data_IF_362044815180
#
_entry.id   IF_362044815180
#
_cell.length_a   1.000
_cell.length_b   1.000
_cell.length_c   1.000
_cell.angle_alpha   90.00
_cell.angle_beta   90.00
_cell.angle_gamma   90.00
#
_symmetry.space_group_name_H-M   'P 1'
#
loop_
_entity.id
_entity.type
_entity.pdbx_description
1 polymer ?
#
# COMPACT_ATOMS: atom_id res chain seq x y z
N UNK A 1 -77.34 -29.71 -1.66
CA UNK A 1 -77.69 -30.25 0.13
C UNK A 1 -76.73 -30.30 0.48
N UNK A 2 -75.65 -29.26 0.63
CA UNK A 2 -75.52 -29.06 2.36
C UNK A 2 -74.68 -30.21 3.04
N UNK A 3 -73.39 -30.47 3.34
CA UNK A 3 -72.88 -30.93 4.45
C UNK A 3 -71.52 -30.08 4.35
N UNK A 4 -71.93 -29.53 5.75
CA UNK A 4 -71.17 -29.44 6.93
C UNK A 4 -69.56 -30.06 6.90
N UNK A 5 -68.76 -28.46 6.50
CA UNK A 5 -67.21 -28.75 6.95
C UNK A 5 -67.08 -26.99 7.18
N UNK A 6 -67.63 -26.48 8.29
CA UNK A 6 -67.73 -24.85 8.17
C UNK A 6 -67.30 -24.35 9.41
N UNK A 7 -67.01 -24.96 10.83
CA UNK A 7 -66.69 -24.39 12.33
C UNK A 7 -65.29 -24.67 12.43
N UNK A 8 -64.84 -25.53 12.05
CA UNK A 8 -63.47 -25.74 12.90
C UNK A 8 -62.31 -24.78 12.01
N UNK A 9 -62.02 -24.50 11.22
CA UNK A 9 -61.08 -23.34 10.33
C UNK A 9 -60.89 -22.43 10.81
N UNK A 10 -61.83 -21.86 11.14
CA UNK A 10 -62.22 -20.24 11.80
C UNK A 10 -61.05 -20.43 13.26
N UNK A 11 -61.20 -21.21 13.88
CA UNK A 11 -60.13 -20.92 15.33
C UNK A 11 -58.83 -21.06 14.76
N UNK A 12 -58.36 -22.35 14.36
CA UNK A 12 -57.45 -22.52 13.78
C UNK A 12 -56.03 -21.29 13.32
N UNK A 13 -56.75 -20.54 12.20
CA UNK A 13 -56.55 -19.12 11.58
C UNK A 13 -56.09 -18.04 11.91
N UNK A 14 -57.19 -17.94 13.34
CA UNK A 14 -56.81 -17.14 13.94
C UNK A 14 -55.63 -17.21 15.37
N UNK A 15 -55.58 -18.48 15.57
CA UNK A 15 -54.48 -18.73 16.60
C UNK A 15 -53.08 -19.28 16.08
N UNK A 16 -53.21 -19.26 14.55
CA UNK A 16 -51.70 -19.16 13.56
C UNK A 16 -51.11 -17.91 13.72
N UNK A 17 -52.26 -16.61 13.46
CA UNK A 17 -51.92 -15.31 13.06
C UNK A 17 -51.80 -14.24 14.74
N UNK A 18 -51.90 -15.24 15.54
CA UNK A 18 -51.72 -14.56 17.00
C UNK A 18 -49.87 -15.07 17.40
N UNK A 19 -49.90 -16.16 16.85
CA UNK A 19 -48.10 -16.90 17.05
C UNK A 19 -47.09 -15.61 15.81
N UNK A 20 -48.18 -15.79 14.64
CA UNK A 20 -47.29 -15.00 13.87
C UNK A 20 -46.89 -13.36 14.18
N UNK A 21 -47.80 -12.91 14.93
CA UNK A 21 -47.01 -11.72 15.40
C UNK A 21 -46.66 -11.93 16.77
N UNK A 22 -45.88 -12.72 16.52
CA UNK A 22 -44.34 -13.18 17.50
C UNK A 22 -43.35 -11.74 17.38
N UNK A 23 -42.98 -10.75 17.97
CA UNK A 23 -42.62 -9.61 17.68
C UNK A 23 -41.19 -9.94 16.90
N UNK A 24 -41.63 -9.84 15.88
CA UNK A 24 -39.76 -9.64 14.93
C UNK A 24 -39.57 -7.79 16.07
N UNK A 25 -39.10 -7.70 17.04
CA UNK A 25 -38.44 -6.84 17.09
C UNK A 25 -37.01 -7.17 16.42
N UNK A 26 -36.88 -6.66 15.30
CA UNK A 26 -35.84 -6.47 14.34
C UNK A 26 -35.24 -5.35 15.79
N UNK A 27 -34.11 -6.22 17.13
CA UNK A 27 -33.48 -5.22 17.13
C UNK A 27 -32.19 -4.66 15.81
N UNK A 28 -33.03 -3.16 15.26
CA UNK A 28 -31.81 -2.78 15.16
C UNK A 28 -30.86 -2.16 16.57
N UNK A 29 -30.40 -3.09 16.69
CA UNK A 29 -29.30 -2.65 17.77
C UNK A 29 -28.19 -1.88 16.29
N UNK A 30 -28.39 -0.37 16.45
CA UNK A 30 -27.44 0.03 16.18
C UNK A 30 -25.92 -0.07 16.63
N UNK A 31 -25.67 -0.44 15.99
CA UNK A 31 -24.23 -1.11 16.22
C UNK A 31 -23.23 0.16 17.22
N UNK A 32 -23.17 -0.04 18.69
CA UNK A 32 -22.65 1.20 19.51
C UNK A 32 -21.79 1.84 18.64
N UNK A 33 -21.79 3.04 18.27
CA UNK A 33 -21.63 4.04 17.84
C UNK A 33 -20.58 4.77 18.92
N UNK A 34 -18.94 4.71 18.48
CA UNK A 34 -18.33 5.14 19.61
C UNK A 34 -17.54 6.99 18.60
N UNK A 35 -17.64 7.97 19.80
CA UNK A 35 -17.10 8.93 19.07
C UNK A 35 -15.78 9.11 19.54
N UNK A 36 -14.82 9.50 18.94
CA UNK A 36 -13.58 10.07 19.11
C UNK A 36 -13.76 12.01 18.83
N UNK A 37 -12.63 12.54 19.61
CA UNK A 37 -12.63 14.34 19.67
C UNK A 37 -11.60 14.33 19.44
N UNK A 38 -11.00 15.59 18.13
CA UNK A 38 -9.78 15.69 17.71
C UNK A 38 -9.59 17.37 17.88
N UNK A 39 -8.79 17.84 18.07
CA UNK A 39 -8.99 19.72 17.63
C UNK A 39 -9.54 20.37 16.55
N UNK A 40 -9.80 19.33 14.70
CA UNK A 40 -10.01 19.81 13.84
C UNK A 40 -11.32 18.96 13.38
N UNK A 41 -12.34 17.77 14.82
CA UNK A 41 -13.42 17.78 14.66
C UNK A 41 -13.34 16.46 15.54
N UNK A 42 -14.89 15.88 15.46
CA UNK A 42 -15.52 14.71 15.63
C UNK A 42 -15.61 13.38 14.80
N UNK A 43 -15.44 12.33 14.99
CA UNK A 43 -15.56 11.29 14.20
C UNK A 43 -15.89 10.29 14.72
N UNK A 44 -17.01 9.63 14.31
CA UNK A 44 -18.19 8.69 14.79
C UNK A 44 -17.12 7.51 14.18
N UNK A 45 -16.84 6.34 14.88
CA UNK A 45 -16.55 4.83 14.48
C UNK A 45 -17.83 3.56 14.75
N UNK A 46 -17.50 2.85 14.47
CA UNK A 46 -18.19 1.56 14.84
C UNK A 46 -17.63 0.98 15.59
N UNK A 47 -18.78 -0.02 16.66
CA UNK A 47 -17.99 -0.95 17.66
C UNK A 47 -18.09 -2.47 17.15
N UNK A 48 -17.89 -3.44 17.39
CA UNK A 48 -17.73 -4.84 16.64
C UNK A 48 -17.50 -5.32 18.37
N UNK A 49 -19.32 -5.62 18.42
CA UNK A 49 -19.01 -6.26 19.72
C UNK A 49 -18.63 -7.83 20.25
N UNK A 50 -18.86 -8.68 18.93
CA UNK A 50 -18.04 -9.91 18.57
C UNK A 50 -17.11 -10.31 18.54
N UNK A 51 -16.30 -9.38 18.05
CA UNK A 51 -14.82 -9.29 18.14
C UNK A 51 -14.08 -8.45 18.82
N UNK A 52 -14.85 -7.86 19.91
CA UNK A 52 -14.56 -6.94 21.00
C UNK A 52 -13.57 -5.59 20.07
N UNK A 53 -13.91 -5.23 19.26
CA UNK A 53 -12.99 -4.10 18.53
C UNK A 53 -14.01 -2.90 18.27
N UNK A 54 -13.46 -2.10 17.89
CA UNK A 54 -13.79 -0.26 17.78
C UNK A 54 -12.78 -0.09 16.45
N UNK A 55 -13.52 0.40 15.44
CA UNK A 55 -12.97 0.55 14.22
C UNK A 55 -13.59 2.30 13.82
N UNK A 56 -12.83 3.16 12.76
CA UNK A 56 -12.99 3.99 12.73
C UNK A 56 -12.25 4.71 11.61
N UNK A 57 -13.03 4.81 10.21
CA UNK A 57 -12.35 4.50 8.71
C UNK A 57 -12.59 5.48 8.34
N UNK A 58 -11.70 6.20 7.08
CA UNK A 58 -11.85 7.34 6.49
C UNK A 58 -11.31 8.82 7.39
N UNK A 59 -11.16 8.60 8.38
CA UNK A 59 -10.25 9.96 9.36
C UNK A 59 -9.50 10.79 7.84
N UNK A 60 -9.70 12.22 7.73
CA UNK A 60 -8.76 12.90 6.97
C UNK A 60 -7.66 13.44 7.81
N UNK A 61 -5.94 12.77 7.19
CA UNK A 61 -4.91 12.97 7.71
C UNK A 61 -4.46 14.52 7.35
N UNK A 62 -4.60 15.00 5.95
CA UNK A 62 -4.62 15.98 5.17
C UNK A 62 -5.60 16.28 4.71
N UNK A 63 -5.31 17.93 4.24
CA UNK A 63 -6.38 18.72 2.70
C UNK A 63 -6.14 17.35 1.41
N UNK A 64 -7.51 17.08 0.70
CA UNK A 64 -7.94 16.49 -0.08
C UNK A 64 -6.28 17.09 -1.25
N UNK A 65 -5.84 16.53 -1.90
CA UNK A 65 -4.67 16.66 -3.11
C UNK A 65 -5.33 16.96 -4.09
N UNK A 66 -6.05 17.60 -4.50
CA UNK A 66 -6.93 18.03 -5.49
C UNK A 66 -6.30 18.96 -6.06
N UNK A 67 -6.94 19.54 -7.44
CA UNK A 67 -7.00 21.27 -8.28
C UNK A 67 -5.14 21.61 -7.81
N UNK A 68 -4.87 22.59 -7.29
CA UNK A 68 -3.65 23.10 -6.57
C UNK A 68 -2.87 22.40 -5.69
N UNK A 69 -3.54 21.95 -5.38
CA UNK A 69 -2.68 20.79 -4.49
C UNK A 69 -2.26 19.42 -4.93
N UNK A 70 -2.98 19.03 -6.29
CA UNK A 70 -2.50 18.01 -6.76
C UNK A 70 -0.85 17.99 -7.29
N UNK A 71 0.44 17.24 -6.96
CA UNK A 71 1.49 17.26 -7.09
C UNK A 71 2.06 18.16 -6.49
N UNK A 72 1.56 18.39 -4.92
CA UNK A 72 2.07 19.12 -3.76
C UNK A 72 2.34 18.66 -2.86
N UNK A 73 3.12 19.07 -1.54
CA UNK A 73 3.37 18.09 -0.44
C UNK A 73 2.06 18.24 0.48
N UNK A 74 1.76 17.29 1.11
CA UNK A 74 0.53 17.18 1.66
C UNK A 74 0.39 18.17 2.97
N UNK A 75 -0.52 18.38 3.04
CA UNK A 75 -1.03 19.53 4.06
C UNK A 75 -1.95 19.23 5.23
N UNK A 76 -1.73 19.39 6.86
CA UNK A 76 -2.64 19.18 7.46
C UNK A 76 -3.87 19.25 7.16
N UNK A 77 -5.22 18.82 8.07
CA UNK A 77 -6.49 19.47 7.71
C UNK A 77 -6.62 20.91 8.34
N UNK A 78 -7.46 21.67 7.36
CA UNK A 78 -8.08 23.20 8.17
C UNK A 78 -9.02 22.91 8.32
N UNK A 79 -9.77 22.63 7.58
CA UNK A 79 -11.35 22.14 7.66
C UNK A 79 -12.20 21.46 8.84
N UNK A 80 -12.70 22.42 10.00
CA UNK A 80 -13.07 21.33 10.74
C UNK A 80 -14.29 20.34 10.42
N UNK A 81 -14.27 19.13 11.12
CA UNK A 81 -15.25 17.86 10.74
C UNK A 81 -16.05 18.11 11.96
N UNK A 82 -17.55 18.08 12.10
CA UNK A 82 -18.69 17.82 12.75
C UNK A 82 -19.30 16.30 12.92
N UNK A 83 -19.36 15.61 13.28
CA UNK A 83 -20.02 14.20 13.96
C UNK A 83 -19.36 13.24 11.93
N UNK A 84 -18.48 13.63 11.68
CA UNK A 84 -18.39 12.94 10.50
C UNK A 84 -18.11 10.91 10.72
N UNK A 85 -19.16 11.07 9.76
CA UNK A 85 -19.02 9.39 9.70
C UNK A 85 -18.06 8.82 9.73
N UNK A 86 -17.42 8.22 10.38
CA UNK A 86 -15.95 6.86 10.37
C UNK A 86 -16.43 5.30 10.19
N UNK A 87 -17.59 5.44 10.20
CA UNK A 87 -17.90 3.66 10.24
C UNK A 87 -17.93 2.72 8.58
N UNK A 88 -17.58 3.76 7.61
CA UNK A 88 -17.53 3.20 6.19
C UNK A 88 -15.96 3.76 5.74
N UNK A 89 -15.25 2.74 4.87
CA UNK A 89 -14.17 2.27 3.97
C UNK A 89 -14.50 3.33 3.01
N UNK A 90 -12.96 4.38 3.58
CA UNK A 90 -12.63 5.47 2.84
C UNK A 90 -12.45 5.19 0.95
N UNK A 91 -12.73 5.76 0.07
CA UNK A 91 -12.33 5.52 -1.40
C UNK A 91 -10.89 5.81 -1.47
N UNK A 92 -10.19 4.86 -2.40
CA UNK A 92 -8.66 3.97 -2.55
C UNK A 92 -8.36 5.87 -3.17
N UNK A 93 -7.02 6.14 -3.16
CA UNK A 93 -5.98 6.65 -3.77
C UNK A 93 -6.16 6.36 -5.51
N UNK A 94 -5.77 7.17 -6.57
CA UNK A 94 -5.52 6.63 -7.96
C UNK A 94 -5.01 5.30 -8.01
N UNK A 95 -5.75 4.46 -8.76
CA UNK A 95 -5.25 2.88 -8.74
C UNK A 95 -4.73 2.88 -10.40
N UNK A 96 -3.46 2.16 -10.09
CA UNK A 96 -2.99 1.65 -11.59
C UNK A 96 -3.33 -0.13 -11.86
N UNK A 97 -4.14 -0.25 -12.95
CA UNK A 97 -4.16 -1.84 -12.55
C UNK A 97 -2.95 -2.58 -12.61
N UNK A 98 -3.59 -3.75 -12.12
CA UNK A 98 -2.21 -4.65 -12.26
C UNK A 98 -1.20 -5.20 -13.13
N UNK A 99 -2.06 -5.12 -14.44
CA UNK A 99 -1.06 -4.84 -15.57
C UNK A 99 -0.95 -4.34 -16.77
N UNK A 100 -1.55 -2.88 -16.31
CA UNK A 100 -1.66 -1.85 -17.11
C UNK A 100 -2.48 -1.94 -18.47
N UNK A 101 -2.70 -1.26 -19.34
CA UNK A 101 -3.24 -1.83 -20.44
C UNK A 101 -2.13 -3.15 -21.10
N UNK A 102 -1.22 -4.11 -20.65
CA UNK A 102 0.07 -4.99 -20.98
C UNK A 102 -0.69 -6.47 -20.30
N UNK A 103 -1.68 -6.23 -19.63
CA UNK A 103 -1.95 -7.87 -19.03
C UNK A 103 -2.00 -8.66 -20.45
N UNK A 104 -0.37 -8.76 -20.62
CA UNK A 104 -0.53 -9.72 -22.09
C UNK A 104 -1.66 -10.95 -21.98
N UNK A 105 -2.10 -11.65 -23.38
CA UNK A 105 -3.20 -12.36 -23.45
C UNK A 105 -2.27 -13.67 -22.71
N UNK A 106 -1.49 -14.29 -22.76
CA UNK A 106 0.03 -14.79 -21.95
C UNK A 106 -0.42 -15.19 -20.85
N UNK A 107 -0.62 -13.94 -19.73
CA UNK A 107 -0.65 -13.87 -18.35
C UNK A 107 -2.41 -14.77 -18.18
N UNK A 108 -3.56 -14.26 -18.86
CA UNK A 108 -4.44 -14.64 -19.00
C UNK A 108 -5.17 -16.06 -19.39
N UNK A 109 -4.37 -16.41 -20.33
CA UNK A 109 -4.32 -17.68 -20.80
C UNK A 109 -3.59 -18.55 -20.14
N UNK A 110 -2.46 -18.46 -20.09
CA UNK A 110 -1.66 -19.66 -18.81
C UNK A 110 -2.40 -19.74 -17.48
N UNK A 111 -2.21 -18.91 -16.84
CA UNK A 111 -2.45 -18.96 -15.83
C UNK A 111 -4.27 -19.16 -14.92
N UNK A 112 -5.16 -18.99 -15.76
CA UNK A 112 -6.68 -18.36 -16.01
C UNK A 112 -6.88 -20.12 -16.37
N UNK A 113 -6.21 -20.39 -17.67
CA UNK A 113 -6.39 -21.63 -17.67
C UNK A 113 -6.16 -23.02 -16.84
N UNK A 114 -4.80 -22.88 -16.49
CA UNK A 114 -4.77 -23.76 -15.49
C UNK A 114 -4.71 -23.91 -14.09
N UNK A 115 -5.79 -22.37 -13.34
CA UNK A 115 -6.35 -22.14 -11.93
C UNK A 115 -4.63 -22.04 -11.13
N UNK A 116 -3.84 -21.74 -11.63
CA UNK A 116 -2.56 -21.21 -11.24
C UNK A 116 -2.64 -19.51 -10.70
N UNK A 117 -3.43 -18.86 -10.88
CA UNK A 117 -3.31 -17.59 -10.89
C UNK A 117 -2.78 -16.91 -9.30
N UNK A 118 -1.61 -16.68 -8.84
CA UNK A 118 -1.09 -16.23 -7.62
C UNK A 118 -2.31 -15.13 -6.81
N UNK A 119 -2.27 -14.20 -8.17
CA UNK A 119 -3.03 -13.10 -7.71
C UNK A 119 -4.55 -12.97 -8.54
N UNK A 120 -5.09 -14.35 -8.39
CA UNK A 120 -6.61 -14.52 -8.29
C UNK A 120 -7.20 -13.89 -6.84
N UNK A 121 -6.57 -13.38 -5.95
CA UNK A 121 -7.00 -12.84 -4.35
C UNK A 121 -6.94 -11.79 -4.77
N UNK A 122 -6.46 -11.46 -5.20
CA UNK A 122 -5.84 -9.79 -5.30
C UNK A 122 -7.02 -9.05 -6.21
N UNK A 123 -7.98 -8.17 -5.65
CA UNK A 123 -9.03 -7.71 -5.89
C UNK A 123 -9.09 -6.14 -6.60
N UNK A 124 -8.98 -6.01 -7.92
CA UNK A 124 -8.77 -4.64 -8.43
C UNK A 124 -9.96 -3.51 -7.24
N UNK A 125 -9.12 -2.32 -6.63
CA UNK A 125 -9.76 -1.89 -5.91
C UNK A 125 -10.20 -0.38 -6.34
N UNK A 126 -10.48 -0.66 -7.97
CA UNK A 126 -11.49 0.46 -8.49
C UNK A 126 -10.40 1.46 -9.34
N UNK A 127 -10.94 2.51 -10.06
CA UNK A 127 -9.80 3.67 -10.27
C UNK A 127 -9.35 4.29 -9.36
N UNK A 128 -10.17 4.30 -7.91
CA UNK A 128 -10.02 5.51 -6.84
C UNK A 128 -10.48 6.69 -7.25
N UNK A 129 -9.63 7.32 -6.53
CA UNK A 129 -9.77 9.18 -6.23
C UNK A 129 -8.51 9.85 -6.23
N UNK A 130 -9.17 11.52 -6.33
CA UNK A 130 -7.75 11.94 -5.25
C UNK A 130 -7.40 12.55 -4.34
N UNK A 131 -8.94 12.61 -3.96
CA UNK A 131 -9.66 12.87 -2.62
C UNK A 131 -9.29 11.78 -1.82
N UNK A 132 -8.07 11.13 -1.18
CA UNK A 132 -8.44 9.85 -0.70
C UNK A 132 -6.99 9.60 0.72
N UNK A 133 -6.76 11.12 1.15
CA UNK A 133 -5.67 11.18 2.45
C UNK A 133 -6.17 10.68 3.32
N UNK A 134 -6.62 9.79 3.74
CA UNK A 134 -7.33 9.31 5.03
C UNK A 134 -6.97 8.11 5.44
N UNK A 135 -6.88 8.22 7.05
CA UNK A 135 -6.77 6.77 7.40
C UNK A 135 -7.57 5.91 8.24
N UNK A 136 -7.14 4.62 8.45
CA UNK A 136 -8.29 3.97 9.45
C UNK A 136 -7.54 3.78 10.50
N UNK A 137 -8.16 3.36 11.71
CA UNK A 137 -7.81 2.86 13.36
C UNK A 137 -8.99 1.31 13.83
N UNK A 138 -8.43 0.65 14.51
CA UNK A 138 -8.58 -0.70 14.66
C UNK A 138 -8.11 -0.74 16.52
N UNK A 139 -8.71 -0.79 17.16
CA UNK A 139 -8.54 -0.84 18.72
C UNK A 139 -9.59 -1.95 19.16
N UNK A 140 -9.15 -2.05 20.65
CA UNK A 140 -9.68 -2.93 21.58
C UNK A 140 -10.93 -2.03 21.85
N UNK A 141 -12.51 -2.55 22.04
CA UNK A 141 -13.03 -1.69 22.60
C UNK A 141 -13.39 -1.90 24.31
N UNK A 142 -13.57 -0.35 24.08
CA UNK A 142 -13.55 0.28 25.99
C UNK A 142 -12.28 0.96 26.03
N UNK A 143 -11.40 1.06 24.68
CA UNK A 143 -10.48 1.85 24.86
C UNK A 143 -10.53 3.52 25.18
N UNK A 144 -9.98 4.24 26.36
CA UNK A 144 -10.37 5.11 26.45
C UNK A 144 -8.71 6.03 26.11
N UNK A 145 -9.02 7.54 26.10
CA UNK A 145 -7.65 8.41 26.18
C UNK A 145 -6.46 7.85 26.90
N UNK A 146 -6.92 7.44 28.11
CA UNK A 146 -5.76 6.66 29.20
C UNK A 146 -5.30 5.63 28.81
N UNK A 147 -5.95 4.81 27.95
CA UNK A 147 -5.30 3.73 27.74
C UNK A 147 -4.08 3.28 27.52
N UNK A 148 -3.24 4.42 26.76
CA UNK A 148 -1.81 4.52 26.31
C UNK A 148 -1.08 2.79 25.75
N UNK A 149 -2.16 2.19 24.79
CA UNK A 149 -2.00 1.44 23.99
C UNK A 149 -0.71 1.30 23.22
N UNK A 150 0.35 0.01 22.90
CA UNK A 150 1.43 0.59 21.99
C UNK A 150 0.63 0.48 20.42
N UNK A 151 1.25 1.42 19.14
CA UNK A 151 0.50 1.84 18.38
C UNK A 151 1.22 0.86 17.29
N UNK A 152 0.67 0.04 16.37
CA UNK A 152 1.34 -0.25 15.16
C UNK A 152 0.62 0.57 13.89
N UNK A 153 1.58 1.47 12.76
CA UNK A 153 1.22 1.97 11.84
C UNK A 153 1.77 1.06 10.68
N UNK A 154 0.57 0.42 10.16
CA UNK A 154 0.94 -0.37 8.41
C UNK A 154 0.75 0.53 7.42
N UNK A 155 2.18 0.51 6.51
CA UNK A 155 2.35 1.01 4.93
C UNK A 155 1.82 -0.19 4.47
N UNK A 156 1.12 -0.25 3.41
CA UNK A 156 0.71 -1.35 2.36
C UNK A 156 1.34 -0.88 1.37
N UNK A 157 1.24 -2.54 0.70
CA UNK A 157 2.23 -3.16 -0.49
C UNK A 157 0.92 -2.61 -2.02
N UNK A 158 2.00 -2.58 -2.85
CA UNK A 158 1.03 -2.14 -3.88
C UNK A 158 1.92 -1.69 -5.12
N UNK A 159 3.91 -2.15 -4.85
CA UNK A 159 4.71 -1.75 -6.21
C UNK A 159 4.19 -0.51 -6.48
N UNK A 160 4.02 0.73 -5.61
CA UNK A 160 3.86 1.92 -5.39
C UNK A 160 2.86 2.30 -6.87
N UNK A 161 2.03 1.46 -7.29
CA UNK A 161 0.98 1.89 -7.88
C UNK A 161 -0.38 2.03 -7.67
N UNK A 162 -0.74 0.51 -6.65
CA UNK A 162 -1.92 0.58 -5.94
C UNK A 162 -2.09 0.02 -4.95
N UNK A 163 -2.74 -0.06 -3.80
CA UNK A 163 -3.37 -0.53 -2.77
C UNK A 163 -4.29 0.64 -1.60
N UNK A 164 -4.99 0.55 -0.80
CA UNK A 164 -5.55 0.96 0.10
C UNK A 164 -5.68 0.61 1.48
N UNK A 165 -6.01 1.39 2.08
CA UNK A 165 -5.58 1.49 3.73
C UNK A 165 -6.38 -0.08 4.21
N UNK A 166 -7.46 -0.23 4.00
CA UNK A 166 -8.47 -1.51 4.21
C UNK A 166 -8.29 -2.56 3.33
N UNK A 167 -6.99 -2.48 2.49
CA UNK A 167 -6.82 -3.89 1.82
C UNK A 167 -6.35 -5.32 2.51
N UNK A 168 -5.75 -4.98 3.81
CA UNK A 168 -5.58 -5.91 4.89
C UNK A 168 -6.35 -5.48 5.89
N UNK A 169 -7.41 -6.75 6.35
CA UNK A 169 -8.11 -6.42 7.48
C UNK A 169 -7.37 -6.54 9.00
N UNK A 170 -7.25 -5.85 9.80
CA UNK A 170 -6.29 -5.71 10.79
C UNK A 170 -6.92 -6.54 11.95
N UNK A 171 -8.16 -6.77 12.39
CA UNK A 171 -9.54 -7.43 13.33
C UNK A 171 -8.68 -8.80 13.70
N UNK A 172 -7.79 -9.31 12.99
CA UNK A 172 -7.74 -10.61 13.59
C UNK A 172 -6.05 -10.10 13.86
N UNK A 173 -5.19 -9.04 13.72
CA UNK A 173 -4.29 -9.17 14.50
C UNK A 173 -4.48 -8.35 15.82
N UNK A 174 -5.35 -7.67 15.77
CA UNK A 174 -5.85 -6.81 17.00
C UNK A 174 -6.24 -7.77 18.37
N UNK A 175 -7.09 -8.66 17.55
CA UNK A 175 -8.06 -9.83 18.32
C UNK A 175 -6.80 -10.46 18.73
N UNK A 176 -5.71 -10.85 17.98
CA UNK A 176 -4.76 -12.19 18.86
C UNK A 176 -3.91 -11.50 19.59
N UNK A 177 -3.52 -10.13 19.39
CA UNK A 177 -3.06 -8.98 20.75
C UNK A 177 -3.27 -8.92 21.74
N UNK A 178 -4.63 -8.66 21.71
CA UNK A 178 -5.92 -8.86 22.79
C UNK A 178 -5.60 -10.36 23.56
N UNK A 179 -5.61 -11.43 22.83
CA UNK A 179 -5.67 -13.21 23.40
C UNK A 179 -4.14 -13.43 23.75
N UNK A 180 -3.30 -12.23 23.71
CA UNK A 180 -2.02 -12.63 24.33
C UNK A 180 -1.76 -11.65 25.40
N UNK A 181 -2.75 -10.65 26.16
CA UNK A 181 -2.49 -9.88 27.00
C UNK A 181 -1.65 -8.61 26.71
N UNK A 182 -1.72 -8.42 25.46
CA UNK A 182 -1.22 -7.17 24.90
C UNK A 182 -1.00 -6.97 23.66
N UNK A 183 -2.67 -6.03 24.00
CA UNK A 183 -2.98 -4.84 23.41
C UNK A 183 -2.50 -3.97 22.77
N UNK A 184 -3.06 -4.14 21.31
CA UNK A 184 -2.35 -2.93 20.72
C UNK A 184 -3.47 -1.98 20.17
N UNK A 185 -3.16 -0.82 19.37
CA UNK A 185 -3.76 -0.30 18.22
C UNK A 185 -3.23 -0.28 16.95
N UNK A 186 -3.81 -0.60 15.96
CA UNK A 186 -3.54 -0.64 14.65
C UNK A 186 -3.62 0.93 13.73
N UNK A 187 -2.94 1.10 12.98
CA UNK A 187 -2.98 2.13 12.18
C UNK A 187 -2.80 1.80 10.72
N UNK A 188 -3.77 2.27 9.98
CA UNK A 188 -3.17 2.53 8.21
C UNK A 188 -3.83 3.59 7.63
N UNK A 189 -2.79 4.22 6.58
CA UNK A 189 -3.53 5.04 6.17
C UNK A 189 -3.06 5.30 4.16
N UNK A 190 -4.01 5.96 3.49
CA UNK A 190 -4.44 5.83 2.39
C UNK A 190 -2.78 6.70 2.03
N UNK A 191 -1.95 6.57 0.80
CA UNK A 191 -1.21 7.68 0.53
C UNK A 191 -1.08 7.64 -0.51
N UNK A 192 -0.53 8.84 -1.47
CA UNK A 192 -0.86 8.81 -3.35
C UNK A 192 0.42 8.05 -3.96
N UNK A 193 0.10 7.39 -4.88
CA UNK A 193 0.71 6.13 -5.84
C UNK A 193 1.19 6.62 -7.22
N UNK A 194 1.40 5.97 -7.77
CA UNK A 194 1.87 6.01 -9.32
C UNK A 194 2.20 7.86 -9.55
N UNK A 195 2.08 8.08 -10.57
CA UNK A 195 2.31 9.30 -11.03
C UNK A 195 1.60 10.54 -10.33
N UNK A 196 0.41 9.93 -8.93
CA UNK A 196 0.23 10.94 -8.59
C UNK A 196 1.03 11.01 -7.43
N UNK A 197 1.85 10.08 -6.21
CA UNK A 197 2.62 9.82 -5.20
C UNK A 197 4.12 10.11 -5.72
N UNK A 198 4.41 9.65 -6.80
CA UNK A 198 6.18 9.80 -7.63
C UNK A 198 6.36 9.76 -8.74
N UNK A 199 5.84 10.49 -9.57
CA UNK A 199 6.06 11.81 -10.39
C UNK A 199 7.57 11.85 -10.50
N UNK A 200 8.25 11.64 -11.45
CA UNK A 200 9.79 12.46 -11.28
C UNK A 200 9.76 13.74 -12.80
N UNK A 201 11.24 13.62 -12.68
CA UNK A 201 11.13 14.89 -14.02
C UNK A 201 12.20 15.80 -13.32
N UNK A 202 12.56 16.44 -13.80
CA UNK A 202 13.46 18.24 -13.56
C UNK A 202 12.34 18.96 -13.29
N UNK A 203 11.36 18.62 -14.00
CA UNK A 203 9.48 19.78 -13.53
C UNK A 203 9.22 19.69 -11.95
N UNK A 204 9.18 18.56 -11.60
CA UNK A 204 9.22 17.79 -9.90
C UNK A 204 10.58 18.61 -9.19
N UNK A 205 11.31 18.08 -9.77
CA UNK A 205 12.50 18.56 -8.79
C UNK A 205 12.87 19.97 -8.56
N UNK A 206 12.49 21.11 -9.61
CA UNK A 206 12.94 22.64 -9.38
C UNK A 206 11.63 22.77 -8.43
N UNK A 207 10.42 22.11 -8.58
CA UNK A 207 9.17 22.40 -7.59
C UNK A 207 9.78 21.81 -6.10
N UNK A 208 10.47 20.96 -6.26
CA UNK A 208 10.20 20.74 -4.39
C UNK A 208 9.35 19.32 -4.00
N UNK A 209 8.93 18.98 -4.96
CA UNK A 209 7.40 17.78 -4.79
C UNK A 209 8.20 16.21 -5.44
N UNK A 210 9.46 15.97 -4.98
CA UNK A 210 9.32 14.68 -5.05
C UNK A 210 8.92 13.70 -4.18
N UNK A 211 8.54 12.37 -4.25
CA UNK A 211 8.40 11.87 -3.01
C UNK A 211 7.25 11.88 -2.38
N UNK A 212 5.77 12.39 -3.00
CA UNK A 212 4.55 12.74 -2.46
C UNK A 212 4.50 11.63 -1.88
N UNK A 213 3.90 10.34 -2.07
CA UNK A 213 3.93 9.04 -1.70
C UNK A 213 4.71 9.10 -0.04
N UNK A 214 5.76 9.02 -0.18
CA UNK A 214 6.46 9.33 0.84
C UNK A 214 5.66 10.05 2.49
N UNK A 215 5.65 11.17 1.91
CA UNK A 215 5.38 12.58 2.73
C UNK A 215 4.15 12.21 2.83
N UNK A 216 3.21 11.94 2.47
CA UNK A 216 1.69 11.62 2.86
C UNK A 216 1.97 10.60 3.78
N UNK A 217 2.71 9.45 3.81
CA UNK A 217 2.74 8.47 5.12
C UNK A 217 3.78 9.24 6.12
N UNK A 218 4.82 10.21 5.98
CA UNK A 218 5.36 10.83 7.07
C UNK A 218 4.57 11.86 7.80
N UNK A 219 3.63 12.74 7.03
CA UNK A 219 2.47 13.57 7.41
C UNK A 219 1.60 12.64 8.35
N UNK A 220 1.23 11.16 7.73
CA UNK A 220 0.59 10.08 8.47
C UNK A 220 0.89 9.85 10.10
N UNK A 221 2.05 9.99 10.13
CA UNK A 221 3.23 9.30 11.33
C UNK A 221 3.27 11.01 12.20
N UNK A 222 3.31 12.20 11.24
CA UNK A 222 3.23 13.48 12.41
C UNK A 222 1.37 13.19 12.72
N UNK A 223 0.49 13.16 12.00
CA UNK A 223 -0.74 12.79 12.50
C UNK A 223 -1.08 11.93 14.07
N UNK A 224 0.04 10.87 13.66
CA UNK A 224 -0.39 9.94 14.35
C UNK A 224 0.42 9.91 16.60
N UNK A 225 1.28 10.80 16.04
CA UNK A 225 2.05 11.60 17.26
C UNK A 225 1.26 12.61 17.80
N UNK A 226 0.53 13.95 16.85
CA UNK A 226 -0.56 14.27 17.71
C UNK A 226 -1.75 13.90 18.42
N UNK A 227 -2.17 12.84 17.48
CA UNK A 227 -3.88 12.35 17.67
C UNK A 227 -3.77 10.91 18.42
N UNK A 228 -2.99 10.19 18.19
CA UNK A 228 -3.52 8.88 18.26
C UNK A 228 -3.43 8.50 19.88
N UNK A 229 -3.44 9.71 20.90
CA UNK A 229 -3.75 9.77 22.57
C UNK A 229 -5.25 9.58 22.82
N UNK A 230 -6.08 10.48 22.34
CA UNK A 230 -7.28 10.41 21.89
C UNK A 230 -8.16 9.07 21.61
N UNK A 231 -7.10 8.42 20.56
CA UNK A 231 -7.82 7.00 20.29
C UNK A 231 -7.29 5.61 21.39
N UNK A 232 -6.91 6.39 22.69
CA UNK A 232 -5.84 5.69 23.40
C UNK A 232 -4.57 5.07 23.39
N UNK A 233 -4.16 5.89 22.33
CA UNK A 233 -2.72 5.20 21.65
C UNK A 233 -1.81 5.88 22.47
N UNK A 234 -0.19 5.24 22.53
CA UNK A 234 0.81 5.86 23.05
C UNK A 234 1.81 6.17 22.13
N UNK A 235 1.77 7.73 21.59
CA UNK A 235 2.74 8.03 20.89
C UNK A 235 3.72 7.89 20.96
N UNK A 236 4.66 7.45 21.67
CA UNK A 236 6.49 7.25 22.39
C UNK A 236 6.28 5.50 22.00
N UNK A 237 4.85 4.88 21.69
CA UNK A 237 5.13 3.51 21.52
C UNK A 237 4.92 2.69 19.90
N UNK A 238 4.81 3.92 19.03
CA UNK A 238 4.63 3.52 17.91
C UNK A 238 5.75 2.76 17.32
N UNK A 239 5.15 2.02 16.36
CA UNK A 239 6.40 0.48 15.68
C UNK A 239 5.48 0.98 13.87
N UNK A 240 6.50 1.40 12.99
CA UNK A 240 5.95 1.17 11.82
C UNK A 240 6.43 0.25 11.29
N UNK A 241 5.29 -0.79 10.33
CA UNK A 241 6.07 -1.87 9.86
C UNK A 241 5.25 -1.83 8.11
N UNK A 242 6.16 -2.73 7.33
CA UNK A 242 5.10 -2.57 5.99
C UNK A 242 5.63 -3.91 5.26
N UNK A 243 4.87 -4.20 3.83
CA UNK A 243 5.08 -5.57 3.13
C UNK A 243 5.88 -4.94 1.88
N UNK A 244 6.74 -5.44 0.76
CA UNK A 244 6.39 -4.95 -0.67
C UNK A 244 7.21 -3.33 -0.58
N UNK A 245 6.96 -2.79 -1.32
CA UNK A 245 6.76 -1.49 -1.55
C UNK A 245 6.45 -0.36 -0.05
N UNK A 246 5.18 -1.44 0.84
CA UNK A 246 5.39 -0.13 2.06
C UNK A 246 6.79 -0.79 2.92
N UNK A 247 7.38 -1.79 3.05
CA UNK A 247 8.55 -2.17 3.66
C UNK A 247 9.87 -1.18 3.03
N UNK A 248 9.87 -1.10 1.63
CA UNK A 248 10.65 -0.42 0.94
C UNK A 248 10.50 1.28 1.73
N UNK A 249 9.17 1.57 1.70
CA UNK A 249 8.71 3.07 2.24
C UNK A 249 9.21 2.85 3.90
N UNK A 250 9.08 2.30 4.59
CA UNK A 250 9.54 2.00 6.10
C UNK A 250 11.05 1.84 5.91
N UNK A 251 11.50 1.48 5.22
CA UNK A 251 13.38 1.71 5.02
C UNK A 251 13.59 3.26 4.42
N UNK A 252 12.92 3.69 3.77
CA UNK A 252 12.97 5.20 3.39
C UNK A 252 13.10 5.77 4.77
N UNK A 253 11.50 5.92 4.90
CA UNK A 253 11.35 6.66 6.95
C UNK A 253 12.55 6.28 7.73
N UNK A 254 13.45 5.03 7.44
CA UNK A 254 14.48 5.07 8.46
C UNK A 254 15.73 5.54 8.04
N UNK A 255 15.90 6.05 6.77
CA UNK A 255 16.84 6.58 6.43
C UNK A 255 16.48 8.51 6.15
N UNK A 256 15.07 9.06 5.69
CA UNK A 256 14.80 9.92 5.62
C UNK A 256 14.98 11.25 6.31
N UNK A 257 15.49 12.31 5.40
CA UNK A 257 16.47 12.94 6.34
C UNK A 257 17.80 13.30 6.75
N UNK A 258 18.28 12.25 6.55
CA UNK A 258 19.52 11.83 7.26
C UNK A 258 19.24 10.83 8.62
N UNK A 259 18.27 10.34 8.62
CA UNK A 259 17.81 9.48 9.86
C UNK A 259 16.91 10.18 10.91
N UNK A 260 16.57 11.90 10.57
CA UNK A 260 16.38 12.37 11.37
C UNK A 260 14.95 11.95 11.69
N UNK A 261 14.64 11.17 12.37
CA UNK A 261 12.68 10.42 12.60
C UNK A 261 11.82 11.69 13.25
N UNK A 262 12.47 12.27 14.40
CA UNK A 262 11.43 13.25 15.16
C UNK A 262 10.96 12.31 15.71
N UNK A 263 10.92 11.50 16.78
CA UNK A 263 10.51 10.31 17.98
C UNK A 263 8.89 10.04 16.88
N UNK A 264 9.29 10.09 16.00
CA UNK A 264 7.44 9.41 15.30
C UNK A 264 7.28 8.33 15.11
N UNK A 265 8.57 7.34 15.18
CA UNK A 265 8.55 6.21 15.64
C UNK A 265 9.19 5.84 16.56
N UNK A 266 9.58 4.53 17.14
CA UNK A 266 10.35 4.03 18.20
C UNK A 266 11.02 2.54 17.69
N UNK A 267 10.47 1.91 16.52
CA UNK A 267 10.41 0.26 15.95
C UNK A 267 10.17 0.46 14.39
N UNK A 268 10.77 -0.38 13.99
CA UNK A 268 10.18 -0.63 12.37
C UNK A 268 10.52 -2.35 12.28
N UNK A 269 9.40 -2.32 11.39
CA UNK A 269 9.45 -3.83 10.82
C UNK A 269 9.45 -4.10 8.93
N UNK A 270 10.40 -4.48 8.25
CA UNK A 270 10.42 -4.45 6.55
C UNK A 270 10.04 -6.01 6.71
N UNK A 271 9.20 -6.41 5.68
CA UNK A 271 9.08 -7.79 5.44
C UNK A 271 9.13 -7.20 3.59
N UNK A 272 10.16 -7.80 3.55
CA UNK A 272 10.44 -7.79 1.85
C UNK A 272 10.77 -6.84 1.22
N UNK A 273 11.33 -6.25 1.46
CA UNK A 273 11.47 -4.43 1.15
C UNK A 273 12.60 -3.66 1.87
N UNK A 274 13.93 -3.23 0.70
CA UNK A 274 14.77 -2.46 1.41
C UNK A 274 15.10 -0.55 0.56
N UNK A 275 15.26 0.37 1.23
CA UNK A 275 14.88 1.64 0.41
C UNK A 275 16.15 1.90 -0.94
N UNK A 276 15.24 1.40 -2.10
CA UNK A 276 15.83 1.51 -3.49
C UNK A 276 15.74 2.30 -4.65
N UNK A 277 16.12 3.98 -4.37
CA UNK A 277 15.51 5.13 -5.03
C UNK A 277 16.22 4.76 -6.31
N UNK A 278 15.03 4.58 -7.81
CA UNK A 278 15.49 4.69 -8.89
C UNK A 278 16.34 5.41 -9.71
N UNK A 279 16.70 6.76 -9.18
CA UNK A 279 17.57 7.58 -9.54
C UNK A 279 17.58 8.82 -8.91
N UNK A 280 18.40 10.08 -8.87
CA UNK A 280 17.88 11.13 -8.79
C UNK A 280 17.35 12.03 -9.53
N UNK A 281 16.52 12.85 -8.51
CA UNK A 281 15.46 13.90 -9.34
C UNK A 281 16.51 14.77 -10.80
N UNK A 282 17.49 15.63 -9.63
CA UNK A 282 18.29 16.33 -10.23
C UNK A 282 18.69 15.77 -11.50
N UNK A 283 19.07 14.50 -12.12
CA UNK A 283 19.77 13.36 -13.01
C UNK A 283 18.19 13.84 -14.04
N UNK A 284 17.51 13.89 -13.67
CA UNK A 284 15.82 13.52 -14.61
C UNK A 284 15.42 12.01 -14.38
N UNK A 285 15.71 11.58 -13.14
CA UNK A 285 15.15 10.18 -12.63
C UNK A 285 13.61 10.33 -12.77
N UNK A 286 12.76 9.56 -14.31
CA UNK A 286 11.33 9.85 -14.17
C UNK A 286 11.10 10.97 -15.35
N UNK A 287 11.87 11.25 -15.85
CA UNK A 287 12.03 12.56 -16.81
C UNK A 287 10.86 11.95 -18.24
N UNK A 288 11.28 11.10 -18.94
CA UNK A 288 10.62 9.89 -19.43
C UNK A 288 9.27 9.46 -19.54
N UNK A 289 8.65 9.54 -18.15
CA UNK A 289 7.28 9.31 -17.73
C UNK A 289 6.36 10.31 -17.69
N UNK A 290 7.29 11.76 -17.12
CA UNK A 290 6.81 13.21 -17.05
C UNK A 290 6.34 13.38 -18.90
N UNK A 291 7.68 13.54 -19.54
CA UNK A 291 7.17 14.20 -20.77
C UNK A 291 5.96 13.16 -21.19
N UNK A 292 5.96 11.69 -21.47
CA UNK A 292 4.98 11.04 -21.68
C UNK A 292 3.58 11.65 -21.32
N UNK A 293 3.69 11.88 -20.23
CA UNK A 293 2.05 12.15 -19.56
C UNK A 293 1.87 13.73 -19.64
N UNK A 294 2.84 14.31 -19.71
CA UNK A 294 2.44 15.87 -20.00
C UNK A 294 2.29 15.86 -21.51
N UNK A 295 3.14 15.51 -22.55
CA UNK A 295 2.45 14.99 -23.85
C UNK A 295 0.48 14.42 -23.86
N UNK A 296 0.28 13.16 -23.45
CA UNK A 296 -0.97 12.61 -23.26
C UNK A 296 -2.01 13.90 -23.07
N UNK A 297 -1.95 14.26 -21.84
CA UNK A 297 -2.16 15.79 -21.27
C UNK A 297 -2.31 16.79 -21.98
N UNK A 298 -1.44 17.16 -22.97
CA UNK A 298 -1.16 18.65 -24.24
C UNK A 298 -0.83 19.51 -23.08
N UNK A 299 -0.09 19.15 -22.39
CA UNK A 299 0.76 19.91 -21.54
C UNK A 299 2.65 20.50 -21.97
N UNK A 300 2.89 19.63 -22.63
CA UNK A 300 3.77 19.29 -23.39
C UNK A 300 4.72 20.42 -23.86
N UNK A 301 3.98 21.56 -24.27
CA UNK A 301 4.45 23.14 -24.92
C UNK A 301 4.38 23.80 -23.42
N UNK A 302 3.67 23.68 -22.72
CA UNK A 302 3.07 24.93 -21.74
C UNK A 302 4.60 25.38 -21.00
N UNK A 303 4.35 26.64 -20.90
CA UNK A 303 5.27 27.08 -19.94
C UNK A 303 5.71 26.54 -18.84
N UNK A 304 4.67 26.67 -17.91
CA UNK A 304 4.64 25.73 -16.62
C UNK A 304 4.17 24.24 -16.83
N UNK A 305 4.60 23.20 -17.36
CA UNK A 305 4.41 22.23 -17.70
C UNK A 305 3.37 21.51 -16.34
N UNK A 306 3.88 21.59 -15.24
CA UNK A 306 3.53 21.19 -13.53
C UNK A 306 2.28 21.66 -13.20
N UNK A 307 2.07 22.99 -13.16
CA UNK A 307 0.94 23.69 -13.13
C UNK A 307 -0.48 23.23 -14.32
N UNK A 308 0.32 23.26 -15.06
CA UNK A 308 -0.71 22.46 -16.32
C UNK A 308 -1.20 21.26 -16.20
N UNK A 309 -0.34 20.30 -15.75
CA UNK A 309 -0.64 19.09 -15.18
C UNK A 309 -1.89 19.23 -13.90
N UNK A 310 -1.42 19.98 -13.28
CA UNK A 310 -2.93 20.56 -12.11
C UNK A 310 -3.93 20.62 -12.29
N UNK A 311 -4.13 20.94 -13.72
CA UNK A 311 -5.35 21.20 -14.49
C UNK A 311 -5.70 19.99 -14.90
N UNK A 312 -5.18 19.28 -15.47
CA UNK A 312 -5.23 17.84 -16.72
C UNK A 312 -6.60 17.55 -16.04
N UNK A 313 -7.39 17.20 -16.73
CA UNK A 313 -8.86 16.08 -16.33
C UNK A 313 -8.68 14.87 -15.52
N UNK A 314 -9.09 14.70 -14.33
CA UNK A 314 -8.41 13.55 -13.72
C UNK A 314 -8.12 12.30 -14.13
N UNK A 315 -9.88 11.93 -15.33
CA UNK A 315 -9.13 10.44 -16.06
C UNK A 315 -8.38 10.46 -17.18
N UNK A 316 -8.18 11.60 -17.87
CA UNK A 316 -6.96 11.78 -19.00
C UNK A 316 -5.94 11.26 -18.29
N UNK A 317 -5.23 12.04 -17.23
CA UNK A 317 -4.05 11.69 -16.11
C UNK A 317 -4.07 10.56 -15.82
N UNK A 318 -5.03 9.96 -15.36
CA UNK A 318 -4.88 8.32 -14.92
C UNK A 318 -4.92 7.45 -15.95
N UNK A 319 -6.07 7.80 -17.45
CA UNK A 319 -5.10 7.11 -18.11
C UNK A 319 -4.08 7.12 -18.75
N UNK A 320 -3.40 8.28 -18.89
CA UNK A 320 -1.86 8.19 -19.34
C UNK A 320 -1.00 7.23 -18.33
N UNK A 321 -1.41 7.01 -16.98
CA UNK A 321 -0.59 6.40 -16.21
C UNK A 321 -1.25 4.78 -16.18
N UNK A 322 -1.89 4.40 -16.81
CA UNK A 322 -2.32 3.00 -17.51
C UNK A 322 -1.03 3.12 -18.83
N UNK A 323 -0.92 3.83 -19.45
CA UNK A 323 -0.42 3.71 -20.73
C UNK A 323 1.26 2.84 -20.10
N UNK A 324 1.54 3.18 -18.88
CA UNK A 324 2.65 2.06 -18.23
C UNK A 324 2.62 0.76 -18.05
N UNK A 325 3.71 0.01 -18.23
CA UNK A 325 3.19 -1.28 -17.51
C UNK A 325 2.75 -1.64 -16.45
N UNK A 326 1.85 -2.25 -15.71
CA UNK A 326 1.75 -2.52 -14.61
C UNK A 326 2.82 -3.64 -14.02
N UNK A 327 2.64 -3.46 -12.34
CA UNK A 327 4.03 -4.00 -11.60
C UNK A 327 4.13 -6.16 -11.94
N UNK A 328 3.09 -6.65 -12.90
CA UNK A 328 3.03 -8.14 -13.44
C UNK A 328 2.65 -7.66 -14.42
N UNK A 329 3.38 -6.74 -15.33
CA UNK A 329 3.61 -6.67 -17.01
C UNK A 329 5.32 -6.75 -17.36
N UNK A 330 5.34 -7.44 -18.82
CA UNK A 330 6.69 -7.03 -19.19
C UNK A 330 7.16 -6.09 -19.47
N UNK A 331 8.35 -5.77 -18.70
CA UNK A 331 9.25 -4.29 -18.54
C UNK A 331 8.45 -3.51 -17.32
N UNK A 332 7.91 -3.90 -16.51
CA UNK A 332 7.56 -3.09 -14.98
C UNK A 332 8.92 -2.44 -14.20
N UNK A 333 9.52 -3.84 -14.26
CA UNK A 333 11.24 -3.76 -13.65
C UNK A 333 12.32 -2.88 -14.16
N UNK A 334 13.10 -1.71 -13.77
CA UNK A 334 12.51 -1.44 -12.85
C UNK A 334 11.53 -0.57 -12.64
N UNK A 335 10.47 -0.27 -11.57
CA UNK A 335 9.36 0.72 -11.50
C UNK A 335 9.18 2.07 -12.37
N UNK A 336 8.40 2.20 -13.00
CA UNK A 336 8.28 3.55 -13.32
C UNK A 336 7.98 4.84 -12.32
N UNK A 337 7.30 4.38 -11.31
CA UNK A 337 6.56 5.75 -10.29
C UNK A 337 7.70 4.38 -8.90
N UNK A 338 8.35 5.42 -8.40
CA UNK A 338 9.30 4.74 -7.60
C UNK A 338 9.85 5.91 -6.26
N UNK A 339 10.29 5.52 -4.93
CA UNK A 339 11.28 6.62 -4.83
C UNK A 339 12.42 6.92 -5.16
N UNK A 340 12.98 8.07 -5.72
CA UNK A 340 13.66 9.09 -6.07
C UNK A 340 14.94 9.63 -5.06
N UNK A 341 15.83 10.02 -5.55
CA UNK A 341 16.13 10.61 -4.59
C UNK A 341 16.33 12.24 -4.77
N UNK A 342 15.68 13.28 -3.99
CA UNK A 342 15.48 14.35 -4.09
C UNK A 342 16.06 15.03 -3.40
N UNK A 343 17.11 14.73 -2.75
CA UNK A 343 18.37 15.56 -1.95
C UNK A 343 18.01 16.05 -0.47
N UNK A 344 16.39 15.90 -0.06
CA UNK A 344 15.91 16.46 1.27
C UNK A 344 15.18 15.67 2.15
N UNK A 345 14.47 14.06 1.14
CA UNK A 345 13.78 13.13 2.02
C UNK A 345 14.71 12.26 2.14
N UNK A 346 14.97 12.05 0.48
CA UNK A 346 16.16 10.78 0.24
C UNK A 346 17.23 11.75 -0.38
N UNK A 347 18.34 11.25 0.51
CA UNK A 347 19.35 12.33 0.09
C UNK A 347 20.58 11.42 -0.42
N UNK A 348 19.82 9.91 -0.70
CA UNK A 348 20.93 9.14 -1.40
C UNK A 348 20.52 7.52 -1.22
N UNK A 349 21.45 6.60 -1.51
CA UNK A 349 21.68 4.74 -1.51
C UNK A 349 21.52 4.70 0.37
N UNK A 350 20.89 3.55 0.38
CA UNK A 350 20.88 3.13 1.48
C UNK A 350 22.57 2.69 1.76
N UNK A 351 23.31 2.29 1.07
CA UNK A 351 24.33 1.89 1.27
C UNK A 351 25.33 3.26 1.81
N UNK A 352 24.98 3.99 0.89
CA UNK A 352 25.97 5.08 1.53
C UNK A 352 25.26 6.02 2.75
N UNK A 353 23.93 6.13 3.09
CA UNK A 353 23.39 6.21 4.66
C UNK A 353 23.59 5.11 5.89
N UNK A 354 23.74 4.50 5.62
CA UNK A 354 24.40 3.18 6.20
C UNK A 354 26.03 3.23 7.10
N UNK A 355 27.02 3.64 5.82
CA UNK A 355 28.41 3.99 6.43
C UNK A 355 28.41 5.25 6.65
N UNK A 356 27.64 6.18 6.25
CA UNK A 356 27.46 7.64 6.90
C UNK A 356 26.75 7.93 8.26
N UNK A 357 26.40 6.52 8.40
CA UNK A 357 25.61 6.38 9.98
C UNK A 357 24.15 7.36 9.75
N UNK A 358 24.21 8.09 8.99
CA UNK A 358 22.98 9.14 8.79
C UNK A 358 21.26 8.07 8.44
N UNK A 359 20.87 7.76 9.66
CA UNK A 359 19.90 6.42 9.79
C UNK A 359 19.17 6.81 10.85
N UNK A 360 17.85 6.77 11.32
CA UNK A 360 17.32 6.34 12.50
C UNK A 360 17.70 5.14 13.09
N UNK A 361 18.28 5.51 14.78
CA UNK A 361 18.96 4.31 15.55
C UNK A 361 17.76 3.86 16.53
N UNK A 362 16.78 2.95 15.67
CA UNK A 362 15.73 2.25 16.52
C UNK A 362 15.65 0.53 15.82
N UNK A 363 15.18 0.08 17.17
CA UNK A 363 15.22 -1.50 16.50
C UNK A 363 14.45 -1.49 15.53
N UNK A 364 15.25 -2.90 14.68
CA UNK A 364 14.40 -3.02 13.28
C UNK A 364 14.22 -4.73 13.56
N UNK A 365 13.19 -4.88 12.65
CA UNK A 365 12.48 -6.71 12.57
C UNK A 365 12.69 -6.39 11.10
N UNK A 366 13.50 -7.13 10.28
CA UNK A 366 13.60 -7.72 8.89
C UNK A 366 13.74 -8.70 8.15
N UNK A 367 13.17 -8.98 7.35
CA UNK A 367 12.87 -10.86 6.28
C UNK A 367 12.38 -10.58 5.20
N UNK A 368 12.62 -11.58 4.76
CA UNK A 368 11.98 -11.81 3.26
C UNK A 368 11.78 -12.88 2.99
N UNK A 369 10.34 -13.57 2.13
CA UNK A 369 10.37 -14.83 2.15
C UNK A 369 11.22 -15.71 1.04
N UNK A 370 11.23 -16.86 0.96
CA UNK A 370 11.93 -17.36 0.16
C UNK A 370 12.50 -17.30 -0.96
N UNK A 371 11.43 -16.90 -1.89
CA UNK A 371 10.84 -16.86 -3.41
C UNK A 371 10.55 -15.35 -3.52
N UNK A 372 11.23 -14.36 -3.59
CA UNK A 372 10.72 -13.63 -3.49
C UNK A 372 10.33 -13.10 -4.92
N UNK A 373 11.20 -13.69 -5.86
CA UNK A 373 11.09 -12.84 -7.42
C UNK A 373 10.48 -13.68 -8.29
N UNK A 374 9.09 -14.85 -7.62
CA UNK A 374 8.39 -15.77 -8.22
C UNK A 374 7.70 -14.73 -8.92
N UNK A 375 6.49 -14.84 -8.10
CA UNK A 375 5.63 -13.91 -8.46
C UNK A 375 5.90 -12.83 -9.59
N UNK A 376 6.94 -11.82 -8.73
CA UNK A 376 7.34 -10.82 -9.90
C UNK A 376 7.90 -11.08 -11.14
N UNK A 377 8.63 -12.27 -11.27
CA UNK A 377 8.69 -12.76 -12.73
C UNK A 377 7.61 -13.45 -13.73
N UNK A 378 6.50 -13.20 -13.16
CA UNK A 378 5.26 -13.61 -14.39
C UNK A 378 5.42 -12.15 -15.27
N UNK A 379 5.66 -11.01 -14.87
CA UNK A 379 5.82 -9.82 -15.86
C UNK A 379 7.10 -10.28 -16.83
N UNK A 380 7.89 -10.96 -16.63
CA UNK A 380 8.78 -11.68 -17.88
C UNK A 380 9.06 -13.08 -18.02
N UNK A 381 7.56 -13.36 -18.03
CA UNK A 381 7.82 -14.85 -18.72
C UNK A 381 7.74 -14.69 -20.46
N UNK A 382 8.16 -13.62 -20.91
CA UNK A 382 8.26 -13.87 -22.23
C UNK A 382 9.91 -14.09 -22.74
N UNK A 383 10.88 -13.90 -21.65
CA UNK A 383 12.23 -14.42 -21.41
C UNK A 383 12.40 -15.51 -21.33
N UNK A 384 13.10 -15.99 -22.30
CA UNK A 384 12.97 -17.88 -22.59
C UNK A 384 14.81 -18.64 -22.51
N UNK A 385 15.28 -17.29 -22.72
CA UNK A 385 16.61 -17.75 -23.11
C UNK A 385 17.29 -16.57 -22.00
N UNK A 386 19.12 -17.24 -21.90
CA UNK A 386 20.40 -16.45 -21.56
C UNK A 386 20.44 -15.44 -22.14
N UNK A 387 20.12 -15.10 -23.59
CA UNK A 387 20.57 -14.01 -24.78
C UNK A 387 18.89 -13.25 -24.31
N UNK A 388 17.71 -13.96 -24.24
CA UNK A 388 16.50 -12.66 -23.54
C UNK A 388 16.38 -11.77 -22.28
N UNK A 389 17.01 -12.90 -21.46
CA UNK A 389 18.04 -12.17 -20.08
C UNK A 389 19.18 -11.31 -20.56
N UNK A 390 19.87 -11.38 -20.65
CA UNK A 390 21.31 -10.34 -21.50
C UNK A 390 20.51 -8.89 -22.36
N UNK A 391 19.72 -9.18 -23.13
CA UNK A 391 18.85 -8.36 -24.04
C UNK A 391 18.21 -7.67 -22.92
N UNK A 392 17.46 -7.89 -22.04
CA UNK A 392 16.69 -7.44 -20.94
C UNK A 392 17.34 -6.19 -20.31
N UNK A 393 18.52 -6.99 -19.51
CA UNK A 393 19.37 -6.13 -18.60
C UNK A 393 19.87 -5.32 -19.13
N UNK A 394 20.37 -5.90 -20.23
CA UNK A 394 21.40 -4.27 -21.07
C UNK A 394 20.36 -2.79 -21.36
N UNK A 395 19.28 -3.29 -21.87
CA UNK A 395 18.22 -2.69 -21.79
C UNK A 395 17.62 -1.54 -20.68
N UNK A 396 17.40 -2.41 -19.61
CA UNK A 396 16.45 -1.79 -18.30
C UNK A 396 17.17 -1.08 -17.19
N UNK A 397 18.68 -1.63 -16.95
CA UNK A 397 19.23 -1.59 -16.17
C UNK A 397 20.10 0.02 -16.50
N UNK A 398 20.59 0.77 -15.49
CA UNK A 398 21.84 1.52 -15.56
C UNK A 398 22.95 0.77 -15.50
N UNK A 399 23.87 1.32 -16.77
CA UNK A 399 25.04 1.08 -16.93
C UNK A 399 25.53 -0.60 -17.00
N UNK A 400 24.88 -1.31 -17.55
CA UNK A 400 24.93 -2.34 -17.36
C UNK A 400 26.59 -2.91 -18.34
N UNK A 401 27.12 -3.49 -17.58
CA UNK A 401 28.05 -3.59 -18.34
C UNK A 401 28.21 -5.03 -19.06
N UNK A 402 28.94 -5.74 -19.55
CA UNK A 402 29.27 -6.70 -20.09
C UNK A 402 29.38 -8.06 -19.47
N UNK A 403 30.54 -7.33 -18.83
CA UNK A 403 31.52 -7.95 -17.76
C UNK A 403 30.20 -8.22 -16.55
N UNK A 404 29.56 -7.28 -16.10
CA UNK A 404 28.68 -7.13 -15.47
C UNK A 404 27.15 -8.63 -15.18
N UNK A 405 27.34 -7.94 -16.80
CA UNK A 405 25.59 -9.06 -17.33
C UNK A 405 26.46 -10.65 -17.44
N UNK A 406 27.68 -10.64 -17.80
CA UNK A 406 28.12 -12.24 -17.78
C UNK A 406 28.43 -12.75 -15.83
N UNK A 407 28.49 -12.05 -15.09
CA UNK A 407 28.57 -12.21 -13.94
C UNK A 407 27.43 -12.73 -13.42
N UNK A 408 26.45 -12.18 -13.79
CA UNK A 408 24.85 -12.12 -13.36
C UNK A 408 24.72 -13.37 -13.78
N UNK A 409 24.76 -13.67 -14.77
CA UNK A 409 24.34 -14.86 -15.77
C UNK A 409 25.22 -16.24 -15.14
N UNK A 410 26.19 -16.35 -14.05
CA UNK A 410 27.41 -17.11 -13.80
C UNK A 410 26.25 -17.22 -12.63
N UNK A 411 26.15 -16.01 -11.78
CA UNK A 411 25.37 -16.76 -10.19
C UNK A 411 23.85 -16.76 -10.37
N UNK A 412 23.50 -16.57 -11.87
CA UNK A 412 21.85 -16.94 -11.53
C UNK A 412 21.93 -18.09 -12.98
N UNK A 413 22.61 -19.22 -13.25
CA UNK A 413 22.62 -19.75 -14.49
C UNK A 413 20.78 -20.44 -14.68
N UNK A 414 21.16 -20.96 -16.06
CA UNK A 414 20.00 -21.75 -16.52
C UNK A 414 19.60 -23.03 -16.33
N UNK A 415 20.24 -23.46 -15.19
CA UNK A 415 19.81 -24.54 -14.53
C UNK A 415 18.61 -24.60 -13.90
N UNK A 416 17.19 -25.15 -14.14
CA UNK A 416 16.51 -25.06 -13.23
C UNK A 416 16.52 -25.76 -11.75
N UNK A 417 17.42 -26.58 -11.35
CA UNK A 417 18.05 -26.82 -10.20
C UNK A 417 18.07 -26.27 -8.99
N UNK A 418 19.11 -24.85 -9.83
CA UNK A 418 19.30 -23.96 -8.99
C UNK A 418 18.47 -22.54 -8.95
N UNK A 419 16.91 -22.52 -9.78
CA UNK A 419 16.45 -21.60 -9.28
C UNK A 419 15.30 -21.68 -8.44
N UNK A 420 14.61 -20.52 -8.76
CA UNK A 420 13.53 -19.92 -8.02
C UNK A 420 12.13 -20.14 -8.52
N UNK A 421 10.99 -21.27 -7.90
CA UNK A 421 11.11 -21.80 -6.53
C UNK A 421 11.62 -23.09 -6.53
N UNK A 422 12.75 -23.11 -5.56
CA UNK A 422 14.14 -24.10 -5.24
C UNK A 422 13.48 -25.51 -5.25
N UNK A 423 13.83 -26.20 -6.31
CA UNK A 423 13.27 -27.72 -6.58
C UNK A 423 13.36 -28.56 -5.44
N UNK A 424 12.38 -28.78 -4.88
CA UNK A 424 12.65 -29.88 -3.80
C UNK A 424 11.78 -31.31 -4.62
N UNK A 425 12.54 -31.21 -5.54
CA UNK A 425 11.68 -32.61 -6.32
C UNK A 425 11.62 -32.25 -8.05
N UNK A 426 11.94 -32.74 -9.49
CA UNK A 426 11.85 -33.22 -10.28
C UNK A 426 10.75 -32.01 -11.05
N UNK A 427 9.64 -31.72 -10.48
CA UNK A 427 8.55 -30.66 -10.24
C UNK A 427 8.45 -29.57 -9.41
N UNK A 428 8.24 -28.38 -10.46
CA UNK A 428 8.19 -26.80 -9.70
C UNK A 428 7.50 -26.71 -8.21
N UNK A 429 7.22 -28.36 -7.57
CA UNK A 429 6.37 -27.77 -6.33
C UNK A 429 6.81 -28.97 -5.33
N UNK A 430 7.62 -28.84 -3.83
CA UNK A 430 7.77 -29.52 -2.93
C UNK A 430 8.95 -30.29 -2.65
N UNK A 431 9.76 -30.67 -1.82
CA UNK A 431 9.58 -29.52 -0.10
C UNK A 431 11.20 -30.26 0.18
N UNK A 432 12.03 -29.19 1.19
CA UNK A 432 13.38 -29.06 1.59
C UNK A 432 15.14 -29.15 0.43
N UNK A 433 15.94 -28.92 0.96
CA UNK A 433 16.60 -27.75 2.13
C UNK A 433 17.56 -27.04 1.49
N UNK A 434 17.50 -26.56 2.76
CA UNK A 434 19.09 -25.05 2.61
C UNK A 434 20.79 -25.68 2.54
N UNK A 435 21.45 -24.86 1.63
CA UNK A 435 22.58 -25.48 1.82
C UNK A 435 23.90 -24.02 1.03
N UNK A 436 23.83 -23.59 0.29
CA UNK A 436 24.82 -22.58 -0.73
C UNK A 436 25.02 -21.48 -0.67
N UNK A 437 23.90 -20.65 0.10
CA UNK A 437 24.15 -18.83 0.24
C UNK A 437 25.47 -18.60 1.25
N UNK A 438 26.33 -19.86 1.75
CA UNK A 438 27.42 -19.43 2.90
C UNK A 438 28.56 -19.15 2.29
N UNK A 439 28.94 -18.87 0.50
CA UNK A 439 30.37 -18.49 0.21
C UNK A 439 30.44 -17.43 -0.57
N UNK A 440 29.45 -16.64 -0.60
CA UNK A 440 29.17 -15.07 -1.18
C UNK A 440 29.21 -14.22 -0.43
N UNK A 441 28.93 -13.91 0.70
CA UNK A 441 29.15 -12.74 1.86
C UNK A 441 30.49 -12.40 2.09
N UNK A 442 31.82 -12.81 1.58
CA UNK A 442 33.25 -11.80 1.68
C UNK A 442 33.74 -11.80 0.25
N UNK A 443 32.87 -10.41 -0.67
CA UNK A 443 33.31 -9.49 -1.21
C UNK A 443 32.78 -8.05 -1.22
#
# INVERSE_FOLDING_TARGET
MFQHWGKGLAFLIIASLLLAVGLQFSFNTIAPHVKVELDYGSFIGKTQPILGLERFYGIPFAEPPVGELRFANPIKPTKTYFNRDATERAPACPQQTFGGNTSSEPYQSWLNGKKLNPLGHIKAFGPGQEDCLTLDITRPAGTTNSSRLPVMFFIFPGGFNYGVSWQLTPKFLVKKSMDMGLPIIHVTANHRLNAFGFLGGKEVAEAGVGNLGLKDQRLTMEWIKTYISQFGGDPDKVTIYGESSGAISVSHHLMAHRGQHKNLFRAAICHSGTAIPIGKLSDGAGQQAFDHIAKFVQCETASDKLGCLRKAPFKKLLKAVEMFPGTFSFGAFPLTFSPVVDGEFVTGSIQNALKAGEFAKVPVITGDVLDEGTVLALGTLPLRTEEDLRSFISKKFRDPTPELIAKILEVWPSDPKLGSPLPQGTSMLSRRSINNIRQYSAM
#
